data_IF_286678630924
#
_entry.id   IF_286678630924
#
_cell.length_a   1.000
_cell.length_b   1.000
_cell.length_c   1.000
_cell.angle_alpha   90.00
_cell.angle_beta   90.00
_cell.angle_gamma   90.00
#
_symmetry.space_group_name_H-M   'P 1'
#
loop_
_entity.id
_entity.type
_entity.pdbx_description
1 polymer ?
#
# COMPACT_ATOMS: atom_id res chain seq x y z
N UNK A 1 -1.94 -1.63 -8.45
CA UNK A 1 -2.87 -1.73 -6.98
C UNK A 1 -1.63 -2.00 -6.09
N UNK A 2 -1.72 -1.25 -4.75
CA UNK A 2 -0.95 -1.05 -3.94
C UNK A 2 -1.12 -2.10 -2.74
N UNK A 3 -0.35 -2.76 -2.68
CA UNK A 3 -0.46 -3.55 -1.25
C UNK A 3 0.45 -2.93 -0.22
N UNK A 4 -0.82 -2.28 0.77
CA UNK A 4 0.37 -1.57 2.46
C UNK A 4 0.17 -3.02 3.21
N UNK A 5 1.28 -3.32 3.74
CA UNK A 5 1.03 -4.70 4.65
C UNK A 5 1.66 -4.53 5.99
N UNK A 6 1.81 -4.82 7.06
CA UNK A 6 2.06 -4.59 8.17
C UNK A 6 2.66 -6.07 8.71
N UNK A 7 3.91 -5.88 8.75
CA UNK A 7 5.22 -7.35 9.04
C UNK A 7 5.39 -6.88 10.87
N UNK A 8 4.98 -6.12 11.38
CA UNK A 8 4.80 -5.71 12.99
C UNK A 8 5.70 -4.26 13.28
N UNK A 9 5.99 -4.23 14.53
CA UNK A 9 7.42 -3.65 15.21
C UNK A 9 7.42 -2.11 14.52
N UNK A 10 6.74 -1.71 13.79
CA UNK A 10 6.68 -0.24 13.03
C UNK A 10 6.15 0.60 14.18
N UNK A 11 5.15 0.33 15.32
CA UNK A 11 4.05 1.38 15.67
C UNK A 11 2.56 2.09 14.81
N UNK A 12 3.07 1.77 13.60
CA UNK A 12 2.09 2.14 12.52
C UNK A 12 1.27 0.92 11.69
N UNK A 13 0.02 0.87 11.77
CA UNK A 13 -0.63 -0.28 11.00
C UNK A 13 -0.78 0.06 9.25
N UNK A 14 -0.78 -0.56 9.10
CA UNK A 14 -1.38 -0.68 7.33
C UNK A 14 -2.51 -0.03 6.84
N UNK A 15 -3.67 -0.38 7.84
CA UNK A 15 -4.68 0.36 7.50
C UNK A 15 -4.47 2.05 7.42
N UNK A 16 -4.08 2.52 8.42
CA UNK A 16 -4.21 3.99 8.49
C UNK A 16 -3.05 4.61 7.23
N UNK A 17 -1.82 3.80 7.28
CA UNK A 17 -0.98 4.02 5.66
C UNK A 17 -1.65 3.96 4.63
N UNK A 18 -2.60 3.16 4.38
CA UNK A 18 -2.91 2.59 3.42
C UNK A 18 -4.09 3.57 3.30
N UNK A 19 -4.69 4.36 4.20
CA UNK A 19 -6.09 5.14 3.97
C UNK A 19 -5.64 6.41 3.91
N UNK A 20 -4.71 7.07 4.51
CA UNK A 20 -3.40 8.37 4.23
C UNK A 20 -3.35 7.93 2.82
N UNK A 21 -2.46 7.22 2.21
CA UNK A 21 -1.68 7.57 1.12
C UNK A 21 -2.85 7.08 0.18
N UNK A 22 -4.15 6.54 0.12
CA UNK A 22 -5.32 6.70 -0.64
C UNK A 22 -6.12 8.59 -0.70
N UNK A 23 -5.79 8.84 0.77
CA UNK A 23 -6.44 9.84 0.45
C UNK A 23 -5.52 11.34 -0.32
N UNK A 24 -4.03 10.81 0.06
CA UNK A 24 -3.27 11.89 -0.86
C UNK A 24 -3.31 11.70 -2.31
N UNK A 25 -3.54 10.52 -2.76
CA UNK A 25 -3.81 9.81 -4.19
C UNK A 25 -4.87 10.81 -4.28
N UNK A 26 -5.91 10.79 -3.71
CA UNK A 26 -7.33 11.50 -4.06
C UNK A 26 -7.11 12.83 -4.35
N UNK A 27 -6.62 13.70 -3.14
CA UNK A 27 -6.08 15.13 -3.08
C UNK A 27 -5.31 15.27 -4.06
N UNK A 28 -4.30 14.32 -4.83
CA UNK A 28 -3.86 14.78 -6.32
C UNK A 28 -4.77 14.62 -7.47
N UNK A 29 -5.92 14.72 -7.29
CA UNK A 29 -6.86 14.45 -8.55
C UNK A 29 -7.08 12.97 -8.79
N UNK A 30 -7.01 11.95 -8.19
CA UNK A 30 -6.68 10.30 -8.47
C UNK A 30 -8.22 10.10 -8.10
N UNK A 31 -8.86 8.63 -8.68
CA UNK A 31 -10.08 8.33 -8.57
C UNK A 31 -9.31 6.93 -7.54
N UNK A 32 -10.12 6.57 -6.58
CA UNK A 32 -9.18 6.09 -5.68
C UNK A 32 -10.26 4.78 -4.98
N UNK A 33 -9.80 3.68 -4.63
CA UNK A 33 -10.23 3.00 -3.84
C UNK A 33 -9.37 2.00 -2.84
N UNK A 34 -9.86 2.63 -1.54
CA UNK A 34 -9.15 1.84 -0.24
C UNK A 34 -9.74 0.47 0.14
N UNK A 35 -9.06 -0.47 0.73
CA UNK A 35 -9.72 -1.55 1.02
C UNK A 35 -9.15 -2.41 2.17
N UNK A 36 -9.48 -2.00 3.07
CA UNK A 36 -9.28 -2.87 4.09
C UNK A 36 -9.70 -3.98 4.62
N UNK A 37 -8.66 -4.82 4.27
CA UNK A 37 -8.23 -6.72 4.01
C UNK A 37 -7.07 -7.26 5.44
N UNK A 38 -7.58 -6.16 6.38
CA UNK A 38 -6.41 -6.78 7.50
C UNK A 38 -7.62 -7.66 8.59
N UNK A 39 -6.88 -8.96 8.23
CA UNK A 39 -7.87 -10.18 9.36
C UNK A 39 -7.70 -9.93 10.59
N UNK A 40 -6.96 -8.82 10.92
CA UNK A 40 -6.79 -8.76 12.68
C UNK A 40 -8.00 -7.91 13.32
N UNK A 41 -8.56 -6.70 11.74
CA UNK A 41 -9.70 -6.11 12.43
C UNK A 41 -8.95 -5.12 12.85
N UNK A 42 -8.36 -3.79 12.12
CA UNK A 42 -7.44 -2.86 12.92
C UNK A 42 -8.38 -1.44 13.56
N UNK A 43 -9.92 -2.00 13.87
CA UNK A 43 -10.46 -1.15 13.97
C UNK A 43 -10.70 0.27 13.69
N UNK A 44 -9.95 0.21 12.30
CA UNK A 44 -9.76 1.67 11.03
C UNK A 44 -11.39 2.07 11.20
N UNK A 45 -12.16 1.24 10.65
CA UNK A 45 -13.91 1.60 10.65
C UNK A 45 -14.35 2.87 11.67
N UNK A 46 -13.72 2.79 12.63
CA UNK A 46 -14.45 3.54 14.12
C UNK A 46 -12.74 4.97 14.10
N UNK A 47 -12.18 4.73 13.55
CA UNK A 47 -11.42 5.46 13.82
C UNK A 47 -10.89 6.28 12.13
N UNK A 48 -11.49 6.27 11.04
CA UNK A 48 -11.31 6.69 9.92
C UNK A 48 -11.16 8.06 9.37
N UNK A 49 -12.16 8.43 9.93
CA UNK A 49 -12.47 9.91 9.72
C UNK A 49 -11.25 10.71 10.60
N UNK A 50 -10.58 10.31 12.35
CA UNK A 50 -9.48 11.02 12.65
C UNK A 50 -8.62 10.52 11.53
N UNK A 51 -7.73 9.44 10.94
CA UNK A 51 -7.14 8.82 10.61
C UNK A 51 -6.97 9.71 8.90
N UNK A 52 -8.30 9.85 8.46
CA UNK A 52 -8.35 10.65 7.01
C UNK A 52 -8.25 12.21 6.89
N UNK A 53 -8.79 12.23 7.93
CA UNK A 53 -8.81 14.24 8.68
C UNK A 53 -9.83 14.73 7.73
N UNK A 54 -10.65 13.34 7.44
CA UNK A 54 -12.14 13.93 6.50
C UNK A 54 -13.09 13.20 6.93
N UNK A 55 -14.54 14.21 6.71
CA UNK A 55 -16.04 13.54 6.68
C UNK A 55 -16.04 12.27 5.57
N UNK A 56 -16.39 11.40 5.85
CA UNK A 56 -17.00 10.73 4.76
C UNK A 56 -18.55 10.86 4.67
N UNK A 57 -18.84 10.75 3.53
CA UNK A 57 -20.25 10.21 3.15
C UNK A 57 -20.19 8.45 3.97
N UNK A 58 -21.46 8.20 4.13
CA UNK A 58 -21.47 6.53 4.95
C UNK A 58 -22.02 6.07 3.50
N UNK A 59 -21.31 4.76 3.69
CA UNK A 59 -22.08 3.93 2.47
C UNK A 59 -23.61 3.45 2.76
N UNK A 60 -24.59 3.47 1.93
CA UNK A 60 -25.73 2.92 1.94
C UNK A 60 -26.04 1.71 2.49
N UNK A 61 -24.72 0.53 2.05
CA UNK A 61 -24.74 -0.76 2.63
C UNK A 61 -23.07 -1.15 2.96
N UNK A 62 -23.42 -1.76 3.87
CA UNK A 62 -21.88 -2.45 4.46
C UNK A 62 -21.14 -3.68 3.75
N UNK A 63 -19.88 -3.49 3.94
CA UNK A 63 -18.84 -4.47 3.54
C UNK A 63 -19.59 -5.82 3.72
N UNK A 64 -20.77 -6.26 4.88
CA UNK A 64 -21.13 -7.46 5.22
C UNK A 64 -22.33 -7.89 4.00
N UNK A 65 -22.83 -6.85 4.09
CA UNK A 65 -23.62 -7.14 2.98
C UNK A 65 -23.48 -7.54 1.31
N UNK A 66 -22.09 -6.79 0.85
CA UNK A 66 -21.30 -7.13 -0.36
C UNK A 66 -20.91 -8.74 -0.22
N UNK A 67 -20.29 -9.08 0.65
CA UNK A 67 -19.90 -10.72 0.93
C UNK A 67 -21.05 -11.47 0.49
N UNK A 68 -22.55 -10.99 1.17
CA UNK A 68 -23.54 -11.90 1.12
C UNK A 68 -24.21 -11.62 -0.32
N UNK A 69 -24.10 -10.43 -1.06
CA UNK A 69 -24.47 -10.43 -2.49
C UNK A 69 -23.50 -11.41 -3.49
N UNK A 70 -22.98 -11.80 -3.32
CA UNK A 70 -21.84 -13.02 -4.03
C UNK A 70 -21.50 -12.59 -5.44
N UNK A 71 -21.85 -11.01 -5.71
CA UNK A 71 -21.72 -11.02 -6.72
C UNK A 71 -20.40 -9.87 -7.24
N UNK A 72 -19.73 -9.69 -8.55
CA UNK A 72 -18.55 -9.88 -9.26
C UNK A 72 -18.37 -8.35 -8.26
N UNK A 73 -17.28 -7.98 -8.13
CA UNK A 73 -16.87 -6.28 -7.48
C UNK A 73 -16.84 -5.42 -8.78
N UNK A 74 -17.80 -4.31 -8.69
CA UNK A 74 -17.93 -3.50 -10.13
C UNK A 74 -18.23 -2.19 -9.36
N UNK A 75 -17.87 -1.38 -10.22
CA UNK A 75 -18.01 0.40 -9.85
C UNK A 75 -19.23 0.54 -9.01
N UNK A 76 -20.53 0.09 -9.71
CA UNK A 76 -22.11 0.40 -9.46
C UNK A 76 -21.88 -0.46 -7.81
N UNK A 77 -21.56 -1.33 -7.77
CA UNK A 77 -21.81 -2.39 -6.70
C UNK A 77 -20.80 -1.51 -5.41
N UNK A 78 -19.72 -1.14 -5.55
CA UNK A 78 -18.64 -0.45 -5.13
C UNK A 78 -19.07 0.81 -4.33
N UNK A 79 -20.25 1.63 -5.44
CA UNK A 79 -20.47 2.87 -5.30
C UNK A 79 -21.76 2.55 -3.97
N UNK A 80 -22.72 1.60 -4.23
CA UNK A 80 -23.31 1.14 -2.41
C UNK A 80 -23.18 0.74 -1.61
N UNK A 81 -21.61 0.53 -1.96
CA UNK A 81 -21.17 -0.06 -0.55
C UNK A 81 -20.16 0.07 0.49
N UNK A 82 -19.12 1.38 -0.39
CA UNK A 82 -17.99 1.96 0.20
C UNK A 82 -18.97 3.45 0.54
N UNK A 83 -17.73 3.98 1.67
CA UNK A 83 -18.09 5.09 2.37
C UNK A 83 -16.98 6.13 0.82
N UNK A 84 -17.34 7.84 0.80
CA UNK A 84 -17.14 8.22 0.01
C UNK A 84 -16.83 9.44 0.78
N UNK A 85 -15.29 9.46 -0.10
CA UNK A 85 -14.82 10.69 -0.25
C UNK A 85 -14.88 11.79 -1.20
N UNK A 86 -15.26 12.81 -1.62
CA UNK A 86 -15.25 13.66 -3.27
C UNK A 86 -14.25 15.10 -2.31
N UNK A 87 -13.33 15.31 -3.28
CA UNK A 87 -12.63 16.40 -2.27
C UNK A 87 -12.71 17.48 -4.09
N UNK A 88 -13.28 17.06 -5.02
CA UNK A 88 -13.33 18.04 -5.77
C UNK A 88 -12.26 18.06 -7.46
N UNK A 89 -11.34 17.48 -6.41
CA UNK A 89 -10.16 17.25 -7.07
C UNK A 89 -10.25 15.62 -8.19
N UNK A 90 -10.52 15.14 -7.28
CA UNK A 90 -10.90 13.45 -7.27
C UNK A 90 -11.36 12.83 -6.35
N UNK A 91 -12.04 11.47 -6.05
CA UNK A 91 -12.05 10.69 -5.27
C UNK A 91 -11.87 9.64 -4.71
N UNK A 92 -11.98 9.67 -2.80
CA UNK A 92 -12.06 8.42 -2.38
C UNK A 92 -12.90 7.61 -2.18
N UNK A 93 -13.01 6.22 -2.24
CA UNK A 93 -14.13 5.02 -2.37
C UNK A 93 -13.35 4.29 -1.32
N UNK A 94 -13.81 3.92 -0.18
CA UNK A 94 -13.04 3.58 1.19
C UNK A 94 -14.07 1.83 1.71
N UNK A 95 -13.57 1.07 1.35
CA UNK A 95 -14.23 -0.80 1.85
C UNK A 95 -13.46 -1.15 3.32
N UNK A 96 -13.93 -0.86 4.59
CA UNK A 96 -13.23 -0.91 5.76
C UNK A 96 -13.69 -2.19 6.34
N UNK A 97 -12.72 -2.97 7.35
CA UNK A 97 -13.36 -4.36 7.05
C UNK A 97 -14.12 -4.29 8.54
N UNK A 98 -14.75 -5.45 9.13
CA UNK A 98 -15.86 -5.45 10.24
C UNK A 98 -14.52 -5.33 11.39
N UNK A 99 -15.51 -4.67 12.64
CA UNK A 99 -14.25 -4.45 13.67
C UNK A 99 -13.89 -5.70 14.61
N UNK A 100 -14.85 -6.71 14.15
CA UNK A 100 -14.91 -8.02 15.00
C UNK A 100 -13.84 -8.71 14.20
N UNK A 101 -12.27 -9.40 14.41
CA UNK A 101 -11.68 -10.40 14.14
C UNK A 101 -12.52 -11.66 13.37
N UNK A 102 -13.27 -12.06 13.76
CA UNK A 102 -14.28 -13.29 13.24
C UNK A 102 -14.64 -12.92 11.72
N UNK A 103 -15.25 -11.73 11.50
CA UNK A 103 -15.74 -11.09 10.50
C UNK A 103 -14.65 -10.54 9.62
N UNK A 104 -13.31 -10.30 10.32
CA UNK A 104 -12.03 -9.38 9.04
C UNK A 104 -11.66 -10.61 8.84
N UNK A 105 -11.84 -11.57 9.52
CA UNK A 105 -10.61 -12.78 8.89
C UNK A 105 -11.97 -13.51 7.21
N UNK A 106 -12.76 -13.70 7.67
CA UNK A 106 -13.95 -13.88 6.44
C UNK A 106 -13.42 -12.75 5.16
N UNK A 107 -13.30 -11.75 5.66
CA UNK A 107 -13.52 -10.11 4.54
C UNK A 107 -12.64 -10.82 4.42
N UNK A 108 -11.33 -11.05 4.84
CA UNK A 108 -10.00 -10.96 3.86
C UNK A 108 -9.70 -12.44 2.85
N UNK A 109 -10.24 -12.99 3.23
CA UNK A 109 -10.74 -14.55 2.63
C UNK A 109 -11.59 -13.93 1.11
N UNK A 110 -12.39 -13.67 1.30
CA UNK A 110 -13.87 -13.21 0.39
C UNK A 110 -12.71 -12.24 -0.23
N UNK A 111 -12.05 -11.58 -0.26
CA UNK A 111 -11.32 -10.47 -0.78
C UNK A 111 -10.31 -10.73 -1.72
N UNK A 112 -9.64 -12.01 -0.85
CA UNK A 112 -9.11 -12.86 -1.90
C UNK A 112 -9.21 -13.30 -3.05
N UNK A 113 -10.68 -14.27 -2.94
CA UNK A 113 -11.95 -14.96 -4.01
C UNK A 113 -12.02 -13.84 -4.86
N UNK A 114 -12.07 -12.28 -4.48
CA UNK A 114 -12.74 -11.32 -5.19
C UNK A 114 -11.43 -10.48 -6.05
N UNK A 115 -9.74 -10.89 -5.70
CA UNK A 115 -8.44 -10.34 -6.47
C UNK A 115 -8.78 -10.20 -7.88
N UNK A 116 -9.09 -10.66 -8.85
CA UNK A 116 -9.86 -10.79 -10.02
C UNK A 116 -10.04 -9.23 -10.45
N UNK A 117 -11.13 -9.34 -9.88
CA UNK A 117 -12.41 -8.00 -9.94
C UNK A 117 -11.69 -7.24 -9.39
N UNK A 118 -11.04 -6.65 -8.01
CA UNK A 118 -9.99 -5.91 -7.81
C UNK A 118 -8.72 -5.15 -8.87
N UNK A 119 -8.31 -6.13 -9.52
CA UNK A 119 -7.47 -5.91 -10.54
C UNK A 119 -8.22 -5.18 -11.63
N UNK A 120 -9.48 -5.79 -12.36
CA UNK A 120 -10.25 -5.33 -13.56
C UNK A 120 -10.88 -3.36 -12.90
N UNK A 121 -11.36 -3.42 -11.25
CA UNK A 121 -11.09 -2.29 -10.89
C UNK A 121 -9.93 -1.61 -11.07
N UNK A 122 -9.13 -2.00 -10.70
CA UNK A 122 -7.82 -0.94 -10.32
C UNK A 122 -7.61 -0.74 -11.97
N UNK A 123 -8.16 -0.91 -13.54
CA UNK A 123 -7.89 -0.27 -14.52
C UNK A 123 -8.29 0.99 -14.68
N UNK A 124 -9.39 0.90 -14.32
CA UNK A 124 -10.52 2.57 -13.69
C UNK A 124 -10.00 3.35 -12.47
N UNK A 125 -9.56 2.39 -11.41
CA UNK A 125 -9.03 3.44 -10.43
C UNK A 125 -7.92 2.82 -9.99
N UNK A 126 -7.26 3.94 -8.89
CA UNK A 126 -5.92 3.27 -8.32
C UNK A 126 -7.07 2.47 -7.01
N UNK A 127 -6.01 0.92 -6.76
CA UNK A 127 -6.85 0.45 -5.54
C UNK A 127 -5.53 0.34 -4.54
N UNK A 128 -5.94 1.17 -3.46
CA UNK A 128 -4.80 0.71 -2.04
C UNK A 128 -5.18 -0.40 -1.37
N UNK A 129 -4.66 -1.56 -1.04
CA UNK A 129 -5.09 -2.54 -0.13
C UNK A 129 -4.22 -2.71 1.29
N UNK A 130 -4.76 -2.62 2.50
CA UNK A 130 -4.16 -2.36 3.59
C UNK A 130 -4.83 -3.66 4.27
N UNK A 131 -3.37 -4.54 4.41
CA UNK A 131 -3.57 -6.14 5.03
C UNK A 131 -2.45 -6.03 5.93
N UNK A 132 -1.76 -7.30 6.73
CA UNK A 132 -0.72 -7.64 7.83
C UNK A 132 -0.25 -8.93 7.04
N UNK A 133 0.88 -9.13 7.18
CA UNK A 133 1.81 -10.43 6.96
C UNK A 133 0.86 -11.85 7.81
N UNK A 134 0.74 -11.37 8.86
CA UNK A 134 0.33 -12.39 9.85
C UNK A 134 -0.96 -13.21 8.91
N UNK A 135 -1.93 -12.25 8.18
CA UNK A 135 -3.30 -13.09 7.43
C UNK A 135 -2.59 -14.47 6.80
N UNK A 136 -1.06 -14.65 6.13
CA UNK A 136 -1.05 -15.82 5.91
C UNK A 136 -1.14 -15.92 4.44
N UNK A 137 -0.53 -16.89 3.28
CA UNK A 137 -0.50 -17.00 2.44
C UNK A 137 -2.14 -16.84 1.26
N UNK A 138 -3.06 -17.64 2.21
CA UNK A 138 -4.08 -18.72 1.18
C UNK A 138 -5.68 -17.00 1.25
N UNK A 139 -5.38 -15.74 2.07
CA UNK A 139 -5.50 -14.79 2.19
C UNK A 139 -4.91 -13.51 1.68
N UNK A 140 -3.75 -13.72 1.06
CA UNK A 140 -2.67 -12.59 0.88
C UNK A 140 -1.96 -13.05 -0.58
N UNK A 141 -1.96 -14.34 -1.02
CA UNK A 141 -1.33 -14.62 -2.71
C UNK A 141 -2.14 -14.29 -3.39
N UNK A 142 -3.71 -14.58 -3.48
CA UNK A 142 -4.07 -13.83 -4.70
C UNK A 142 -3.79 -12.55 -4.86
N UNK A 143 -4.49 -11.47 -3.33
CA UNK A 143 -3.97 -9.98 -3.60
C UNK A 143 -3.04 -9.55 -4.10
N UNK A 144 -1.97 -10.10 -3.37
CA UNK A 144 -0.44 -9.78 -3.89
C UNK A 144 -0.28 -9.77 -5.45
N UNK A 145 -0.79 -11.00 -5.89
CA UNK A 145 -0.20 -11.66 -7.53
C UNK A 145 -1.33 -10.23 -7.98
N UNK A 146 -2.23 -10.05 -8.02
CA UNK A 146 -3.43 -8.43 -8.30
C UNK A 146 -2.06 -7.41 -8.22
N UNK A 147 -1.77 -7.44 -7.02
CA UNK A 147 -0.97 -6.18 -6.72
C UNK A 147 0.00 -5.74 -7.90
N UNK A 148 0.32 -4.62 -8.25
CA UNK A 148 1.17 -4.06 -8.97
C UNK A 148 2.53 -3.66 -7.95
N UNK A 149 2.53 -3.10 -6.52
CA UNK A 149 3.46 -2.89 -6.17
C UNK A 149 3.15 -3.27 -4.59
N UNK A 150 4.35 -3.39 -3.09
CA UNK A 150 3.76 -3.74 -2.19
C UNK A 150 4.75 -2.55 -1.55
N UNK A 151 4.15 -2.14 -0.44
CA UNK A 151 4.64 -1.57 0.86
C UNK A 151 4.40 -2.40 2.16
N UNK A 152 5.70 -2.70 2.72
CA UNK A 152 5.85 -3.26 3.76
C UNK A 152 6.25 -2.34 5.10
N UNK A 153 5.58 -2.51 6.35
CA UNK A 153 5.71 -1.62 7.65
C UNK A 153 6.39 -2.60 8.09
N UNK A 154 8.00 -2.47 8.32
CA UNK A 154 8.32 -3.20 9.75
C UNK A 154 8.91 -2.38 10.10
N UNK A 155 9.56 -3.04 11.64
CA UNK A 155 10.58 -2.36 12.69
C UNK A 155 12.00 -3.56 11.84
N UNK A 156 12.82 -2.86 11.58
CA UNK A 156 14.34 -3.44 11.60
C UNK A 156 15.26 -2.98 12.44
N UNK A 157 15.18 -2.62 13.69
CA UNK A 157 16.16 -1.72 14.66
C UNK A 157 17.62 -3.00 15.16
N UNK A 158 17.55 -4.61 14.61
CA UNK A 158 18.13 -5.58 14.08
C UNK A 158 18.22 -6.61 13.05
N UNK A 159 19.83 -7.11 12.88
CA UNK A 159 19.63 -7.93 11.49
C UNK A 159 18.63 -9.05 12.09
N UNK A 160 19.00 -9.75 13.18
CA UNK A 160 17.54 -10.67 13.00
C UNK A 160 16.41 -10.19 12.97
N UNK A 161 15.73 -9.46 13.55
CA UNK A 161 14.57 -8.45 13.32
C UNK A 161 14.45 -8.60 11.65
N UNK A 162 15.10 -7.47 11.05
CA UNK A 162 15.44 -7.80 9.56
C UNK A 162 15.19 -9.10 8.83
N UNK A 163 16.12 -9.75 8.94
CA UNK A 163 15.74 -11.84 8.41
C UNK A 163 14.37 -12.11 9.16
N UNK A 164 13.73 -12.09 10.30
CA UNK A 164 12.72 -12.06 10.46
C UNK A 164 11.47 -11.60 9.22
N UNK A 165 11.42 -10.52 9.29
CA UNK A 165 10.74 -9.40 8.51
C UNK A 165 11.09 -10.57 6.91
N UNK A 166 12.46 -10.59 6.50
CA UNK A 166 12.42 -11.18 5.07
C UNK A 166 12.02 -12.72 5.20
N UNK A 167 11.88 -13.50 6.02
CA UNK A 167 10.97 -14.81 5.98
C UNK A 167 9.75 -14.43 5.88
N UNK A 168 8.78 -13.58 7.02
CA UNK A 168 7.66 -13.71 6.58
C UNK A 168 7.04 -13.05 5.13
N UNK A 169 8.16 -12.15 4.30
CA UNK A 169 7.71 -11.66 3.37
C UNK A 169 8.05 -12.52 1.94
N UNK A 170 9.13 -13.90 2.33
CA UNK A 170 9.21 -14.98 1.92
C UNK A 170 7.60 -15.85 1.70
N UNK A 171 7.32 -16.02 3.20
CA UNK A 171 6.21 -17.16 3.44
C UNK A 171 5.03 -16.46 2.70
N UNK A 172 5.03 -15.19 2.56
CA UNK A 172 3.52 -14.28 1.77
C UNK A 172 3.99 -14.27 0.46
N UNK A 173 4.96 -14.61 -0.32
CA UNK A 173 4.65 -14.96 -1.19
C UNK A 173 5.78 -13.49 -2.28
N UNK A 174 6.14 -12.44 -1.45
CA UNK A 174 7.33 -11.38 -1.77
C UNK A 174 8.35 -11.75 -2.06
N UNK A 175 8.68 -12.51 -2.55
CA UNK A 175 10.54 -12.42 -3.27
C UNK A 175 10.18 -13.51 -4.31
N UNK A 176 11.32 -12.83 -5.07
CA UNK A 176 11.17 -13.42 -6.52
C UNK A 176 11.22 -12.08 -7.69
N UNK A 177 12.14 -11.88 -8.58
CA UNK A 177 12.92 -11.08 -9.81
C UNK A 177 11.73 -10.50 -10.12
N UNK A 178 10.35 -10.28 -9.97
CA UNK A 178 8.99 -10.00 -10.00
C UNK A 178 9.44 -8.37 -10.78
N UNK A 179 8.98 -7.60 -11.50
CA UNK A 179 8.92 -6.50 -12.10
C UNK A 179 8.04 -5.35 -11.08
N UNK A 180 7.84 -6.34 -9.84
CA UNK A 180 6.91 -5.02 -9.08
C UNK A 180 8.15 -4.49 -8.06
N UNK A 181 7.66 -3.14 -7.82
CA UNK A 181 8.25 -1.96 -6.87
C UNK A 181 7.93 -2.84 -5.59
N UNK A 182 8.79 -3.57 -4.86
CA UNK A 182 8.62 -3.73 -3.38
C UNK A 182 9.21 -2.81 -2.90
N UNK A 183 8.57 -2.20 -1.84
CA UNK A 183 9.09 -0.74 -0.76
C UNK A 183 8.93 -1.84 0.25
N UNK A 184 9.79 -1.18 0.96
CA UNK A 184 9.98 -1.05 2.95
C UNK A 184 10.00 0.09 3.76
N UNK A 185 9.43 0.00 4.39
CA UNK A 185 9.07 1.41 5.26
C UNK A 185 9.66 0.79 6.61
N UNK A 186 10.98 1.39 7.04
CA UNK A 186 11.58 0.76 8.11
C UNK A 186 11.24 2.06 9.09
N UNK A 187 11.03 1.41 10.31
CA UNK A 187 10.79 2.07 11.18
C UNK A 187 11.73 1.72 12.16
N UNK A 188 12.05 3.39 12.33
CA UNK A 188 12.97 3.64 13.60
C UNK A 188 14.55 3.80 13.38
N UNK A 189 15.11 4.37 13.83
CA UNK A 189 16.91 4.53 13.89
C UNK A 189 17.21 2.86 13.76
N UNK A 190 17.35 2.73 12.71
CA UNK A 190 18.03 1.05 12.22
C UNK A 190 18.96 1.47 12.39
N UNK A 191 20.26 0.62 13.11
CA UNK A 191 21.83 0.61 12.86
C UNK A 191 22.00 0.12 11.43
N UNK A 192 21.11 -0.39 10.76
CA UNK A 192 21.89 -1.22 9.76
C UNK A 192 21.63 -0.04 8.62
N UNK A 193 22.07 -0.09 7.64
CA UNK A 193 22.29 0.31 6.37
C UNK A 193 21.38 0.14 5.54
N UNK A 194 20.80 0.61 4.35
CA UNK A 194 19.95 0.34 3.35
C UNK A 194 20.79 -1.30 2.68
N UNK A 195 21.48 -1.40 2.55
CA UNK A 195 22.67 -2.81 1.75
C UNK A 195 22.17 -3.50 2.65
N UNK A 196 22.47 -3.78 4.09
CA UNK A 196 22.19 -4.61 4.97
C UNK A 196 20.67 -5.32 5.40
N UNK A 197 19.92 -3.84 5.10
CA UNK A 197 18.41 -4.03 5.19
C UNK A 197 17.67 -4.81 3.58
N UNK A 198 18.40 -5.03 2.93
CA UNK A 198 18.26 -5.46 1.40
C UNK A 198 18.42 -7.03 1.44
N UNK A 199 20.09 -6.62 1.87
CA UNK A 199 20.67 -8.42 2.11
C UNK A 199 19.60 -8.59 3.32
N UNK A 200 19.10 -8.71 3.84
CA UNK A 200 18.29 -9.79 5.36
C UNK A 200 16.90 -9.81 4.48
N UNK A 201 16.57 -8.88 3.88
CA UNK A 201 15.06 -8.67 3.77
C UNK A 201 14.20 -9.34 2.22
N UNK A 202 15.26 -8.86 1.28
CA UNK A 202 14.84 -8.82 0.07
C UNK A 202 14.41 -7.71 -0.70
N UNK A 203 14.22 -7.27 0.16
CA UNK A 203 13.29 -5.66 -0.62
C UNK A 203 14.35 -4.49 -0.41
N UNK A 204 13.51 -3.61 -1.19
CA UNK A 204 14.38 -2.14 -1.75
C UNK A 204 13.76 -1.45 -0.29
N UNK A 205 14.63 -0.55 0.55
CA UNK A 205 14.36 0.30 1.24
C UNK A 205 13.80 1.56 0.43
N UNK A 206 12.23 1.63 0.67
CA UNK A 206 11.63 3.12 0.25
C UNK A 206 11.36 4.38 1.21
N UNK A 207 11.68 4.03 2.27
CA UNK A 207 11.53 4.89 3.82
C UNK A 207 11.84 4.47 4.71
N UNK A 208 13.05 5.27 5.25
CA UNK A 208 13.04 5.26 6.83
C UNK A 208 12.34 6.26 7.57
N UNK A 209 11.76 5.80 8.77
CA UNK A 209 10.52 6.47 9.77
C UNK A 209 11.65 6.82 10.71
N UNK A 210 11.41 7.75 11.40
CA UNK A 210 11.53 7.91 12.82
C UNK A 210 10.63 7.31 14.08
N UNK A 211 11.06 6.04 14.13
CA UNK A 211 9.67 5.30 14.82
C UNK A 211 9.83 6.25 16.36
N UNK A 212 8.66 6.17 16.86
CA UNK A 212 8.33 6.61 18.08
C UNK A 212 8.53 5.82 18.82
N UNK A 213 9.99 5.50 19.73
CA UNK A 213 10.17 4.84 20.92
C UNK A 213 8.93 4.57 21.72
N UNK A 214 8.41 3.02 22.08
CA UNK A 214 7.13 2.53 22.72
C UNK A 214 7.15 3.28 24.15
N UNK A 215 8.58 3.56 24.81
CA UNK A 215 8.92 3.98 26.18
C UNK A 215 7.85 5.53 26.32
N UNK A 216 9.03 6.19 24.97
CA UNK A 216 8.33 7.88 25.03
C UNK A 216 6.90 8.24 24.48
N UNK A 217 6.23 6.87 23.65
CA UNK A 217 5.20 7.42 23.64
C UNK A 217 4.05 7.39 24.25
N UNK A 218 4.55 6.18 25.34
CA UNK A 218 3.79 5.94 26.96
C UNK A 218 4.05 6.65 27.50
N UNK A 219 4.56 7.40 27.61
CA UNK A 219 5.21 8.90 28.82
C UNK A 219 4.50 10.02 28.63
N UNK A 220 4.16 10.12 27.17
CA UNK A 220 3.87 11.14 26.83
C UNK A 220 2.26 11.71 27.19
N UNK A 221 2.00 12.88 27.04
CA UNK A 221 0.44 13.53 26.72
C UNK A 221 -0.12 12.87 25.84
N UNK A 222 -1.67 12.59 25.87
CA UNK A 222 -2.02 12.05 24.78
C UNK A 222 -1.79 12.56 23.37
N UNK A 223 -2.02 14.01 23.00
CA UNK A 223 -2.20 15.12 22.27
C UNK A 223 -0.69 15.16 21.66
N UNK A 224 0.19 14.99 22.62
CA UNK A 224 2.01 14.56 21.66
C UNK A 224 2.09 13.03 21.10
N UNK A 225 1.54 11.79 21.46
CA UNK A 225 1.87 10.59 20.50
C UNK A 225 0.96 10.83 19.29
N UNK A 226 -0.39 11.40 18.99
CA UNK A 226 -1.12 11.67 18.45
C UNK A 226 -0.67 12.84 17.13
N UNK A 227 -0.17 13.79 17.39
CA UNK A 227 0.39 14.74 16.46
C UNK A 227 2.19 13.72 16.07
N UNK A 228 2.75 13.41 16.67
CA UNK A 228 4.16 12.06 16.12
C UNK A 228 3.78 11.02 15.24
N UNK A 229 2.43 10.47 15.57
CA UNK A 229 1.84 9.48 14.70
C UNK A 229 1.66 10.24 13.30
N UNK A 230 0.64 11.18 13.22
CA UNK A 230 0.28 12.00 11.90
C UNK A 230 1.64 12.44 11.27
N UNK A 231 2.85 12.80 12.02
CA UNK A 231 3.79 13.39 11.62
C UNK A 231 4.67 12.14 10.45
N UNK A 232 4.76 10.88 11.49
CA UNK A 232 5.25 9.86 10.42
C UNK A 232 4.43 9.51 9.38
N UNK A 233 2.87 9.45 10.00
CA UNK A 233 2.25 8.92 8.53
C UNK A 233 2.41 9.94 7.66
N UNK A 234 2.18 11.50 7.51
CA UNK A 234 2.73 12.17 6.18
C UNK A 234 4.08 12.02 5.91
N UNK A 235 5.34 11.55 6.18
CA UNK A 235 6.77 11.75 5.84
C UNK A 235 6.32 10.37 4.85
N UNK A 236 5.77 9.08 5.68
CA UNK A 236 5.26 7.90 4.51
C UNK A 236 4.67 8.43 3.59
N UNK A 237 3.71 9.24 3.55
CA UNK A 237 2.52 9.47 2.46
C UNK A 237 3.20 10.34 1.52
N UNK A 238 3.88 10.84 2.18
CA UNK A 238 5.21 11.82 1.03
C UNK A 238 5.80 11.55 0.19
N UNK A 239 6.15 10.44 0.63
CA UNK A 239 7.59 9.79 0.02
C UNK A 239 7.21 8.12 -0.89
N UNK A 240 6.04 7.85 -1.12
CA UNK A 240 5.29 6.74 -1.80
C UNK A 240 4.13 7.48 -3.39
N UNK A 241 5.04 7.28 -4.22
CA UNK A 241 4.05 7.82 -5.17
C UNK A 241 3.08 6.82 -5.40
N UNK A 242 2.18 7.36 -6.21
CA UNK A 242 1.01 6.52 -6.97
C UNK A 242 1.54 5.48 -7.74
N UNK A 243 1.26 4.39 -7.95
CA UNK A 243 1.73 3.67 -8.84
C UNK A 243 0.71 4.01 -9.98
N UNK A 244 1.60 4.10 -11.74
CA UNK A 244 1.09 4.30 -12.84
C UNK A 244 -0.57 3.77 -12.86
N UNK A 245 -1.35 4.17 -13.32
CA UNK A 245 -2.92 3.54 -13.62
C UNK A 245 -2.65 2.48 -14.58
N UNK A 246 -3.27 1.54 -14.04
CA UNK A 246 -3.21 0.25 -15.36
C UNK A 246 -3.81 0.59 -16.52
N UNK A 247 -3.36 0.80 -17.81
CA UNK A 247 -3.39 1.40 -18.82
C UNK A 247 -3.27 2.41 -19.64
N UNK A 248 -2.47 3.00 -18.41
CA UNK A 248 -1.88 4.88 -19.00
C UNK A 248 -0.35 4.03 -20.06
N UNK A 249 -0.18 4.41 -21.14
CA UNK A 249 0.81 4.29 -22.20
C UNK A 249 1.64 4.59 -21.11
N UNK A 250 2.76 3.74 -20.93
CA UNK A 250 4.09 3.18 -20.38
C UNK A 250 4.75 4.44 -21.09
N UNK A 251 4.92 5.76 -20.52
CA UNK A 251 5.85 6.44 -20.78
C UNK A 251 7.07 5.82 -21.00
N UNK A 252 7.95 5.28 -22.01
CA UNK A 252 9.02 4.62 -22.12
C UNK A 252 9.42 5.92 -22.51
N UNK A 253 10.49 6.41 -21.07
CA UNK A 253 11.94 7.06 -20.74
C UNK A 253 12.37 6.67 -22.22
N UNK A 254 12.36 7.89 -23.45
CA UNK A 254 12.84 7.86 -24.62
C UNK A 254 14.39 7.36 -24.32
N UNK A 255 14.88 6.10 -24.41
CA UNK A 255 16.49 5.44 -24.18
C UNK A 255 17.04 6.52 -24.90
N UNK A 256 18.03 7.37 -24.18
CA UNK A 256 18.68 8.06 -24.69
C UNK A 256 19.39 7.71 -25.88
N UNK A 257 19.68 8.19 -27.11
CA UNK A 257 20.15 7.49 -28.10
C UNK A 257 21.74 7.08 -27.78
N UNK A 258 21.79 5.80 -27.80
CA UNK A 258 23.11 4.87 -27.71
C UNK A 258 24.44 6.21 -28.66
N UNK A 259 25.18 6.80 -28.59
CA UNK A 259 25.90 7.52 -29.17
C UNK A 259 26.64 6.69 -30.64
N UNK A 260 26.91 5.40 -30.02
CA UNK A 260 27.40 4.24 -31.02
C UNK A 260 26.73 4.53 -32.56
N UNK A 261 25.70 4.66 -32.49
CA UNK A 261 25.51 5.06 -34.15
C UNK A 261 25.69 6.83 -35.19
N UNK A 262 26.25 7.66 -34.75
CA UNK A 262 26.78 8.59 -35.54
C UNK A 262 27.80 9.02 -36.03
N UNK A 263 28.98 8.05 -36.20
CA UNK A 263 29.88 8.36 -36.85
C UNK A 263 30.03 7.21 -38.49
N UNK A 264 28.73 6.44 -38.74
CA UNK A 264 28.68 6.03 -39.98
C UNK A 264 28.52 6.56 -41.17
N UNK A 265 28.01 7.78 -40.93
CA UNK A 265 26.99 8.49 -42.47
C UNK A 265 28.02 10.00 -42.97
N UNK A 266 29.03 10.06 -42.22
CA UNK A 266 29.69 11.16 -42.69
C UNK A 266 31.12 10.31 -43.21
N UNK A 267 31.29 9.39 -44.24
CA UNK A 267 32.42 9.25 -45.29
C UNK A 267 32.00 8.52 -46.57
N UNK A 268 31.58 9.42 -47.03
CA UNK A 268 31.19 9.01 -48.81
C UNK A 268 30.70 10.33 -49.70
N UNK A 269 31.43 11.26 -49.42
CA UNK A 269 31.77 12.56 -50.19
C UNK A 269 33.07 13.25 -50.12
N UNK A 270 34.08 12.40 -50.78
CA UNK A 270 35.31 13.06 -50.94
C UNK A 270 36.84 12.17 -51.56
N UNK A 271 35.89 11.72 -53.04
CA UNK A 271 37.30 11.37 -53.78
C UNK A 271 37.67 12.45 -55.17
N UNK A 272 37.95 13.11 -55.26
CA UNK A 272 38.83 13.98 -55.97
C UNK A 272 39.71 14.90 -55.18
#
# INVERSE_FOLDING_TARGET
MLAVLDAGGSGLDAGSVGLALARRWSDAGGMVLFVDADPAGARLAERYGETARAAFSPATRGLPSLIVAREPLTLRLLAEHCYSLDNGAGSLWALFAPARTAGAGRTALWLAEKAGDLAAVHRERRVVLASSLAAGPDRLGPLLEASAAALVLAGAGSREEAETVGARCRAAGLTGPSRRRRLLAVAGPSPLDDDEIRAATGLEVAARLQVLDDEQVLRGRPGRRERRFFTALDEIVARVEAPPAAGAPSAARPEAPTVDGAHALIRGAAAS
#
